data_IF_364274568694
#
_entry.id   IF_364274568694
#
_cell.length_a   1.000
_cell.length_b   1.000
_cell.length_c   1.000
_cell.angle_alpha   90.00
_cell.angle_beta   90.00
_cell.angle_gamma   90.00
#
_symmetry.space_group_name_H-M   'P 1'
#
loop_
_entity.id
_entity.type
_entity.pdbx_description
1 polymer ?
#
# COMPACT_ATOMS: atom_id res chain seq x y z
N UNK A 1 -3.65 12.00 -16.30
CA UNK A 1 -2.95 12.44 -15.06
C UNK A 1 -2.53 10.88 -14.41
N UNK A 2 -0.94 10.93 -14.38
CA UNK A 2 -0.14 10.04 -14.04
C UNK A 2 0.10 9.99 -12.51
N UNK A 3 -0.50 9.72 -11.54
CA UNK A 3 -0.10 10.13 -10.14
C UNK A 3 1.35 9.14 -9.75
N UNK A 4 2.43 10.32 -9.07
CA UNK A 4 3.19 9.55 -9.25
C UNK A 4 3.26 9.02 -7.68
N UNK A 5 2.63 8.99 -6.88
CA UNK A 5 2.58 8.82 -5.47
C UNK A 5 1.39 7.95 -5.20
N UNK A 6 1.21 6.68 -4.28
CA UNK A 6 -0.35 6.52 -4.08
C UNK A 6 -0.33 5.91 -2.50
N UNK A 7 -1.20 7.30 -1.86
CA UNK A 7 -1.92 6.12 -0.39
C UNK A 7 -2.11 4.86 -0.04
N UNK A 8 -1.52 4.26 0.43
CA UNK A 8 -2.33 2.80 0.75
C UNK A 8 -2.60 2.65 1.87
N UNK A 9 -3.70 2.14 2.24
CA UNK A 9 -4.53 1.83 3.64
C UNK A 9 -4.71 -0.33 3.50
N UNK A 10 -4.28 -0.56 5.10
CA UNK A 10 -4.96 -2.00 5.07
C UNK A 10 -6.19 -1.95 5.28
N UNK A 11 -6.60 -3.34 5.22
CA UNK A 11 -7.90 -3.44 5.63
C UNK A 11 -8.59 -3.71 6.47
N UNK A 12 -7.32 -4.18 7.70
CA UNK A 12 -8.01 -4.37 9.17
C UNK A 12 -7.44 -2.45 9.89
N UNK A 13 -8.41 -1.62 9.27
CA UNK A 13 -8.08 -0.05 9.64
C UNK A 13 -7.46 0.41 11.37
N UNK A 14 -7.68 -0.78 12.11
CA UNK A 14 -7.52 -0.39 13.56
C UNK A 14 -5.72 -0.87 13.79
N UNK A 15 -5.42 -1.79 13.21
CA UNK A 15 -4.42 -2.18 13.69
C UNK A 15 -3.37 -1.97 12.17
N UNK A 16 -3.02 -1.45 10.91
CA UNK A 16 -2.64 -1.17 10.01
C UNK A 16 -1.40 -0.13 10.33
N UNK A 17 -0.72 -0.06 10.37
CA UNK A 17 0.66 0.75 10.03
C UNK A 17 1.11 1.17 8.46
N UNK A 18 -0.05 1.49 8.23
CA UNK A 18 0.11 2.09 6.82
C UNK A 18 -0.31 3.53 6.50
N UNK A 19 -0.08 4.38 5.50
CA UNK A 19 0.32 5.80 5.12
C UNK A 19 -0.81 6.81 6.00
N UNK A 20 -1.33 6.45 6.85
CA UNK A 20 -1.85 7.19 7.79
C UNK A 20 -0.52 7.41 8.82
N UNK A 21 0.04 6.50 9.27
CA UNK A 21 0.97 5.74 10.20
C UNK A 21 2.38 6.97 9.83
N UNK A 22 2.31 6.89 9.06
CA UNK A 22 3.27 6.89 8.13
C UNK A 22 4.10 8.99 7.97
N UNK A 23 2.62 9.71 8.21
CA UNK A 23 2.75 10.93 7.60
C UNK A 23 3.55 11.88 7.59
N UNK A 24 4.71 11.75 8.36
CA UNK A 24 5.91 12.31 8.76
C UNK A 24 6.69 11.91 7.60
N UNK A 25 6.79 11.21 6.90
CA UNK A 25 7.83 10.57 5.71
C UNK A 25 7.88 12.27 4.76
N UNK A 26 9.29 12.13 4.50
CA UNK A 26 8.96 12.77 2.54
C UNK A 26 7.93 12.71 1.94
N UNK A 27 7.22 11.77 1.56
CA UNK A 27 6.48 11.44 0.67
C UNK A 27 5.05 11.97 1.13
N UNK A 28 4.83 12.30 2.90
CA UNK A 28 3.50 12.19 3.11
C UNK A 28 2.83 10.77 3.68
N UNK A 29 3.73 10.16 3.66
CA UNK A 29 3.43 8.74 3.74
C UNK A 29 2.61 7.67 2.60
N UNK A 30 2.44 8.60 1.57
CA UNK A 30 2.15 7.86 0.17
C UNK A 30 3.78 6.95 -0.18
N UNK A 31 3.43 6.02 -1.11
CA UNK A 31 4.37 4.90 -1.76
C UNK A 31 4.65 5.46 -3.23
N UNK A 32 5.65 6.06 -3.40
CA UNK A 32 6.40 6.13 -4.98
C UNK A 32 5.85 4.74 -5.67
N UNK A 33 5.33 5.07 -7.11
CA UNK A 33 5.05 4.48 -8.18
C UNK A 33 6.04 3.43 -9.12
N UNK A 34 7.04 3.65 -8.56
CA UNK A 34 8.20 2.82 -8.90
C UNK A 34 8.89 1.52 -7.73
N UNK A 35 8.14 1.83 -6.10
CA UNK A 35 8.05 0.79 -5.43
C UNK A 35 6.68 -0.31 -5.55
N UNK A 36 5.86 0.19 -6.59
CA UNK A 36 4.46 -0.48 -6.90
C UNK A 36 4.81 -1.75 -7.92
N UNK A 37 5.12 -3.20 -7.38
CA UNK A 37 5.53 -4.44 -8.18
C UNK A 37 3.99 -5.23 -9.10
N UNK A 38 2.67 -4.73 -8.61
CA UNK A 38 1.69 -5.24 -9.51
C UNK A 38 0.16 -5.62 -8.72
N UNK A 39 -0.98 -5.16 -9.00
CA UNK A 39 -2.16 -6.38 -7.88
C UNK A 39 -1.94 -6.91 -7.77
N UNK A 40 -2.88 -7.39 -6.68
CA UNK A 40 -3.01 -8.90 -5.53
C UNK A 40 -3.69 -9.20 -6.64
N UNK A 41 -4.27 -10.92 -7.17
CA UNK A 41 -5.35 -11.30 -7.83
C UNK A 41 -5.87 -12.46 -7.42
N UNK A 42 -5.72 -13.29 -6.80
CA UNK A 42 -5.70 -13.97 -6.11
C UNK A 42 -4.97 -14.78 -4.74
N UNK A 43 -5.46 -15.93 -3.18
CA UNK A 43 -5.24 -16.63 -2.99
C UNK A 43 -4.70 -17.83 -3.25
N UNK A 44 -3.78 -18.40 -3.20
CA UNK A 44 -3.76 -19.68 -3.83
C UNK A 44 -3.37 -20.91 -2.97
N UNK A 45 -3.45 -20.80 -1.57
CA UNK A 45 -2.85 -21.44 -0.62
C UNK A 45 -3.78 -21.76 0.49
N UNK A 46 -4.65 -23.00 0.90
CA UNK A 46 -3.94 -24.38 0.08
C UNK A 46 -3.92 -24.82 -1.09
N UNK A 47 -3.42 -24.92 -1.70
CA UNK A 47 -3.99 -25.80 -3.16
C UNK A 47 -2.74 -27.05 -2.58
N UNK A 48 -3.17 -28.55 -2.84
CA UNK A 48 -3.11 -29.19 -1.88
C UNK A 48 -3.05 -29.70 -0.36
#
# INVERSE_FOLDING_TARGET
MICSFFPVEGDHRSDSAASRYHRNSPTGGAVPVGDVVGPVRAVVWPLF
#
